data_IF_498365851720
#
_entry.id   IF_498365851720
#
_cell.length_a   1.000
_cell.length_b   1.000
_cell.length_c   1.000
_cell.angle_alpha   90.00
_cell.angle_beta   90.00
_cell.angle_gamma   90.00
#
_symmetry.space_group_name_H-M   'P 1'
#
loop_
_entity.id
_entity.type
_entity.pdbx_description
1 polymer ?
#
# COMPACT_ATOMS: atom_id res chain seq x y z
N UNK A 1 -20.98 22.08 -2.37
CA UNK A 1 -20.73 21.57 -3.57
C UNK A 1 -22.20 20.48 -3.81
N UNK A 2 -23.36 21.23 -3.10
CA UNK A 2 -24.67 20.23 -2.96
C UNK A 2 -25.40 21.03 -4.05
N UNK A 3 -25.31 21.92 -4.74
CA UNK A 3 -26.26 22.41 -6.12
C UNK A 3 -26.06 21.75 -7.21
N UNK A 4 -25.44 21.03 -7.55
CA UNK A 4 -24.81 20.52 -9.17
C UNK A 4 -25.26 18.87 -9.19
N UNK A 5 -25.32 17.96 -8.03
CA UNK A 5 -26.00 16.89 -8.16
C UNK A 5 -27.25 16.17 -7.98
N UNK A 6 -28.43 17.39 -8.10
CA UNK A 6 -29.91 17.16 -8.32
C UNK A 6 -30.43 17.43 -9.37
N UNK A 7 -29.61 17.60 -10.59
CA UNK A 7 -29.94 17.74 -12.04
C UNK A 7 -29.93 16.10 -12.98
N UNK A 8 -29.00 15.56 -12.21
CA UNK A 8 -29.08 14.18 -13.15
C UNK A 8 -29.71 13.20 -12.72
N UNK A 9 -30.55 13.01 -11.64
CA UNK A 9 -31.16 12.36 -11.58
C UNK A 9 -33.05 12.12 -12.00
N UNK A 10 -33.30 13.17 -12.71
CA UNK A 10 -34.37 13.53 -13.10
C UNK A 10 -35.08 13.22 -14.89
N UNK A 11 -34.03 13.33 -15.46
CA UNK A 11 -33.58 12.97 -16.96
C UNK A 11 -33.53 11.36 -17.71
N UNK A 12 -33.41 10.38 -16.23
CA UNK A 12 -33.03 9.44 -16.66
C UNK A 12 -34.38 8.33 -16.49
N UNK A 13 -35.72 8.72 -16.92
CA UNK A 13 -36.69 7.72 -17.18
C UNK A 13 -37.67 7.51 -18.57
N UNK A 14 -36.76 8.13 -19.62
CA UNK A 14 -36.52 8.02 -21.08
C UNK A 14 -35.89 6.68 -21.81
N UNK A 15 -34.64 6.41 -21.13
CA UNK A 15 -33.77 4.90 -21.67
C UNK A 15 -33.44 4.06 -20.96
N UNK A 16 -34.50 3.03 -20.94
CA UNK A 16 -34.40 2.31 -20.20
C UNK A 16 -33.27 1.67 -20.38
N UNK A 17 -32.45 1.81 -19.00
CA UNK A 17 -31.40 0.82 -18.44
C UNK A 17 -31.50 0.36 -16.90
N UNK A 18 -31.14 -0.59 -16.91
CA UNK A 18 -30.97 -1.47 -15.24
C UNK A 18 -30.71 -0.50 -14.28
N UNK A 19 -30.81 -0.05 -13.13
CA UNK A 19 -30.22 0.68 -11.90
C UNK A 19 -29.14 -0.07 -11.45
N UNK A 20 -27.95 0.62 -11.59
CA UNK A 20 -26.39 0.17 -10.63
C UNK A 20 -26.91 0.03 -9.09
N UNK A 21 -26.61 -1.20 -9.31
CA UNK A 21 -26.64 -1.80 -7.43
C UNK A 21 -25.65 -1.26 -6.84
N UNK A 22 -25.51 -0.32 -6.32
CA UNK A 22 -25.22 0.44 -4.71
C UNK A 22 -25.75 -0.22 -3.92
N UNK A 23 -25.13 -1.26 -3.52
CA UNK A 23 -25.70 -2.28 -2.29
C UNK A 23 -23.83 -2.78 -1.79
N UNK A 24 -23.71 -2.50 -0.47
CA UNK A 24 -22.60 -3.65 0.15
C UNK A 24 -21.61 -2.76 0.27
N UNK A 25 -21.05 -1.71 0.60
CA UNK A 25 -19.19 -1.40 0.83
C UNK A 25 -19.74 -0.01 1.68
N UNK A 26 -20.98 0.38 1.95
CA UNK A 26 -20.97 1.52 3.16
C UNK A 26 -21.62 1.19 4.22
N UNK A 27 -22.06 -0.73 4.39
CA UNK A 27 -22.12 -1.00 6.04
C UNK A 27 -20.72 -1.83 6.98
N UNK A 28 -19.87 -1.70 5.27
CA UNK A 28 -18.69 -2.22 6.63
C UNK A 28 -17.81 -1.60 7.27
N UNK A 29 -17.47 -0.25 6.64
CA UNK A 29 -17.33 1.12 7.59
C UNK A 29 -17.79 1.95 8.75
N UNK A 30 -19.03 1.76 8.77
CA UNK A 30 -20.21 1.96 9.81
C UNK A 30 -20.06 0.61 11.18
N UNK A 31 -19.80 -0.34 10.66
CA UNK A 31 -19.82 -1.30 11.68
C UNK A 31 -18.04 -0.89 12.45
N UNK A 32 -17.17 -1.15 11.55
CA UNK A 32 -15.35 -0.41 11.98
C UNK A 32 -15.63 0.22 12.67
N UNK A 33 -15.81 1.76 12.44
CA UNK A 33 -16.39 2.91 13.68
C UNK A 33 -16.71 2.58 14.53
N UNK A 34 -17.92 2.21 14.36
CA UNK A 34 -19.23 1.86 15.49
C UNK A 34 -18.29 1.16 16.43
N UNK A 35 -17.53 -0.39 16.67
CA UNK A 35 -17.37 -1.17 17.04
C UNK A 35 -15.95 -0.49 18.00
N UNK A 36 -15.06 0.45 16.94
CA UNK A 36 -13.84 1.15 17.60
C UNK A 36 -14.32 2.32 19.07
N UNK A 37 -15.67 3.20 18.76
CA UNK A 37 -16.19 3.89 19.25
C UNK A 37 -16.86 3.16 20.67
N UNK A 38 -17.20 2.22 20.10
CA UNK A 38 -17.98 1.06 21.23
C UNK A 38 -16.83 0.82 22.46
N UNK A 39 -15.40 0.40 22.15
CA UNK A 39 -14.38 0.11 23.09
C UNK A 39 -13.74 1.24 23.64
N UNK A 40 -14.14 2.52 22.91
CA UNK A 40 -13.87 3.28 24.41
C UNK A 40 -15.02 3.67 25.44
N UNK A 41 -15.87 2.64 25.76
CA UNK A 41 -16.78 2.77 26.58
C UNK A 41 -16.81 1.96 27.79
N UNK A 42 -15.74 0.81 27.73
CA UNK A 42 -15.95 -0.21 28.38
C UNK A 42 -14.91 0.66 29.73
N UNK A 43 -15.44 0.72 30.46
CA UNK A 43 -14.68 1.18 32.05
C UNK A 43 -13.22 0.71 32.20
N UNK A 44 -12.34 1.10 31.55
CA UNK A 44 -10.68 0.46 31.29
C UNK A 44 -10.35 0.09 33.17
N UNK A 45 -9.41 -0.95 33.76
CA UNK A 45 -9.33 -0.88 34.50
C UNK A 45 -8.57 0.10 34.81
N UNK A 46 -8.09 0.53 36.06
CA UNK A 46 -7.44 1.58 36.89
C UNK A 46 -6.29 1.64 36.08
N UNK A 47 -6.01 2.39 35.16
CA UNK A 47 -4.42 3.21 34.85
C UNK A 47 -3.60 1.84 33.96
N UNK A 48 -3.87 1.57 32.98
CA UNK A 48 -2.75 1.25 32.03
C UNK A 48 -2.07 1.88 31.45
N UNK A 49 -1.26 2.77 31.72
CA UNK A 49 -0.28 3.08 31.45
C UNK A 49 0.78 2.96 29.90
N UNK A 50 0.04 3.32 28.58
CA UNK A 50 0.93 2.89 27.39
C UNK A 50 0.22 2.62 26.10
N UNK A 51 0.91 1.75 25.29
CA UNK A 51 -0.40 1.01 24.06
C UNK A 51 -0.97 0.27 24.52
N UNK A 52 -2.72 0.75 23.98
CA UNK A 52 -3.38 -0.13 24.27
C UNK A 52 -2.71 -2.06 23.00
N UNK A 53 -3.90 -3.14 23.20
CA UNK A 53 -3.69 -4.06 22.33
C UNK A 53 -4.11 -3.76 20.89
N UNK A 54 -3.02 -3.78 19.83
CA UNK A 54 -3.24 -3.80 18.21
C UNK A 54 -4.78 -4.26 17.95
N UNK A 55 -5.66 -3.84 17.36
CA UNK A 55 -6.81 -3.82 16.75
C UNK A 55 -6.78 -4.93 16.02
N UNK A 56 -7.94 -5.12 15.39
CA UNK A 56 -7.90 -6.04 14.49
C UNK A 56 -7.22 -5.76 12.95
N UNK A 57 -6.51 -6.12 11.64
CA UNK A 57 -6.28 -5.73 10.48
C UNK A 57 -7.80 -5.48 9.59
N UNK A 58 -7.45 -4.07 8.88
CA UNK A 58 -8.24 -3.60 7.54
C UNK A 58 -8.43 -4.52 7.15
N UNK A 59 -9.44 -4.34 6.27
CA UNK A 59 -9.71 -4.87 4.93
C UNK A 59 -8.74 -4.43 4.18
N UNK A 60 -8.04 -5.39 2.82
CA UNK A 60 -7.05 -4.87 1.98
C UNK A 60 -7.33 -3.71 1.30
N UNK A 61 -6.45 -2.55 0.74
CA UNK A 61 -6.67 -1.03 0.28
C UNK A 61 -7.44 -1.38 -0.85
N UNK A 62 -6.81 -2.54 -1.55
CA UNK A 62 -7.45 -2.70 -3.26
C UNK A 62 -8.56 -4.02 -2.99
N UNK A 63 -9.62 -4.00 -3.99
CA UNK A 63 -10.29 -5.69 -4.71
C UNK A 63 -9.77 -6.39 -5.23
N UNK A 64 -8.20 -5.86 -6.19
CA UNK A 64 -7.93 -6.62 -6.97
C UNK A 64 -5.84 -6.42 -6.86
N UNK A 65 -5.18 -7.14 -7.15
CA UNK A 65 -3.49 -6.89 -7.00
C UNK A 65 -3.58 -6.80 -5.68
N UNK A 66 -2.20 -5.72 -5.60
CA UNK A 66 -1.37 -5.60 -4.60
C UNK A 66 -1.93 -4.28 -3.92
N UNK A 67 -2.44 -4.94 -2.61
CA UNK A 67 -2.39 -3.72 -1.87
C UNK A 67 -2.05 -3.43 -0.43
N UNK A 68 -2.16 -3.12 0.80
CA UNK A 68 -2.15 -3.00 2.15
C UNK A 68 -3.26 -3.03 2.88
N UNK A 69 -3.03 -4.18 4.56
CA UNK A 69 -3.94 -4.20 5.44
C UNK A 69 -2.92 -3.27 6.54
N UNK A 70 -4.24 -2.10 7.44
CA UNK A 70 -3.59 -1.28 8.71
C UNK A 70 -4.00 -1.92 9.99
N UNK A 71 -3.40 -2.10 10.67
CA UNK A 71 -3.52 -2.20 12.49
C UNK A 71 -3.58 -1.24 12.76
N UNK A 72 -3.99 -0.15 13.80
CA UNK A 72 -4.41 0.51 14.50
C UNK A 72 -3.91 0.02 16.01
N UNK A 73 -3.17 0.95 17.06
CA UNK A 73 -3.64 0.94 18.53
C UNK A 73 -3.11 2.46 18.90
N UNK A 74 -4.30 2.66 20.50
CA UNK A 74 -4.11 3.53 21.08
C UNK A 74 -2.86 3.67 21.92
N UNK A 75 -2.99 4.83 22.00
CA UNK A 75 -1.75 5.25 23.55
C UNK A 75 -2.85 5.50 24.82
N UNK A 76 -3.11 5.16 25.62
CA UNK A 76 -3.74 5.02 26.72
C UNK A 76 -3.35 6.01 27.92
N UNK A 77 -2.57 7.01 27.15
CA UNK A 77 -1.78 7.88 28.52
C UNK A 77 -2.61 8.94 28.92
N UNK A 78 -2.72 9.20 30.35
CA UNK A 78 -3.63 10.59 30.78
C UNK A 78 -3.10 11.98 30.15
N UNK A 79 -3.70 12.68 30.16
CA UNK A 79 -3.33 14.16 29.47
C UNK A 79 -2.45 14.83 30.95
N UNK A 80 -1.28 14.95 30.54
CA UNK A 80 -0.44 15.86 31.80
C UNK A 80 -2.09 16.91 32.39
N UNK A 81 -1.59 16.66 34.06
CA UNK A 81 -2.03 17.61 34.79
C UNK A 81 -1.20 18.89 35.00
N UNK A 82 -1.76 19.68 35.10
CA UNK A 82 -0.05 20.89 34.60
C UNK A 82 0.54 20.70 36.05
N UNK A 83 1.56 21.08 35.69
CA UNK A 83 2.56 20.96 36.79
C UNK A 83 3.96 20.01 36.72
N UNK A 84 5.07 19.90 35.95
CA UNK A 84 6.19 19.07 36.40
C UNK A 84 6.43 18.09 35.03
N UNK A 85 5.71 18.04 34.11
CA UNK A 85 6.26 17.81 32.47
C UNK A 85 7.05 16.51 32.49
N UNK A 86 6.46 15.19 32.13
CA UNK A 86 7.17 14.35 31.70
C UNK A 86 5.45 13.49 31.39
N UNK A 87 4.68 13.75 30.20
CA UNK A 87 3.81 13.14 29.31
C UNK A 87 4.38 11.92 29.18
N UNK A 88 4.17 11.07 29.50
CA UNK A 88 4.26 9.66 29.11
C UNK A 88 3.60 9.22 27.93
N UNK A 89 4.69 9.35 27.00
CA UNK A 89 4.44 9.45 25.34
C UNK A 89 4.66 8.16 24.89
N UNK A 90 3.92 7.32 24.30
CA UNK A 90 3.70 6.19 24.32
C UNK A 90 4.95 6.14 22.86
N UNK A 91 5.97 4.94 23.17
CA UNK A 91 7.41 5.19 22.41
C UNK A 91 6.83 3.98 21.08
N UNK A 92 7.36 4.54 19.64
CA UNK A 92 6.78 3.22 18.71
C UNK A 92 5.73 3.88 17.83
N UNK A 93 5.16 3.46 16.62
CA UNK A 93 4.39 3.80 16.11
C UNK A 93 2.61 3.25 16.37
N UNK A 94 2.17 4.23 16.53
CA UNK A 94 0.15 3.95 16.21
C UNK A 94 -0.10 3.11 15.49
N UNK A 95 0.37 2.78 14.61
CA UNK A 95 0.02 1.82 12.92
C UNK A 95 0.78 1.01 12.66
N UNK A 96 0.49 0.25 11.90
CA UNK A 96 1.32 -1.06 11.25
C UNK A 96 0.57 -1.31 10.25
N UNK A 97 1.53 -1.62 9.31
CA UNK A 97 0.89 -2.33 8.31
C UNK A 97 1.21 -3.86 7.50
N UNK A 98 0.93 -4.56 7.01
CA UNK A 98 1.03 -5.81 5.87
C UNK A 98 0.64 -5.81 4.52
N UNK A 99 1.70 -6.44 3.78
CA UNK A 99 0.83 -6.39 2.61
C UNK A 99 -0.22 -7.41 2.37
N UNK A 100 -1.35 -7.33 1.49
CA UNK A 100 -1.92 -8.01 0.85
C UNK A 100 -1.88 -8.40 -0.55
N UNK A 101 -2.04 -9.87 -1.41
CA UNK A 101 -2.06 -10.08 -2.32
C UNK A 101 -3.69 -10.78 -2.81
N UNK A 102 -4.13 -9.95 -3.81
CA UNK A 102 -5.32 -10.29 -4.40
C UNK A 102 -5.71 -11.24 -5.83
N UNK A 103 -6.32 -11.41 -6.28
CA UNK A 103 -6.30 -12.11 -7.84
C UNK A 103 -5.63 -10.55 -8.51
N UNK A 104 -4.95 -10.82 -9.68
CA UNK A 104 -4.65 -9.61 -10.72
C UNK A 104 -5.81 -8.92 -10.97
N UNK A 105 -5.67 -7.40 -11.24
CA UNK A 105 -6.64 -6.73 -11.82
C UNK A 105 -6.55 -7.16 -13.18
N UNK A 106 -7.57 -7.08 -13.93
CA UNK A 106 -7.73 -7.21 -15.19
C UNK A 106 -7.39 -5.69 -16.04
N UNK A 107 -6.25 -6.12 -16.83
CA UNK A 107 -6.41 -4.69 -17.76
C UNK A 107 -5.12 -3.72 -16.88
N UNK A 108 -4.89 -3.97 -15.99
CA UNK A 108 -3.71 -3.51 -15.12
C UNK A 108 -2.28 -4.31 -15.78
N UNK A 109 -1.26 -3.54 -15.77
CA UNK A 109 0.20 -4.22 -15.93
C UNK A 109 1.02 -4.93 -14.71
N UNK A 110 1.38 -5.78 -15.07
CA UNK A 110 2.32 -6.17 -13.46
C UNK A 110 2.94 -5.24 -12.92
N UNK A 111 3.25 -4.38 -13.85
CA UNK A 111 4.25 -3.59 -12.70
C UNK A 111 2.87 -2.23 -12.63
N UNK A 112 2.63 -2.30 -11.18
CA UNK A 112 1.88 -1.27 -10.57
C UNK A 112 2.55 -0.27 -10.91
N UNK A 113 3.91 0.35 -10.85
CA UNK A 113 4.65 1.86 -11.25
C UNK A 113 3.79 1.80 -12.79
N UNK A 114 3.83 1.00 -13.51
CA UNK A 114 3.47 1.38 -14.81
C UNK A 114 2.33 1.59 -15.41
N UNK A 115 1.63 1.35 -14.40
CA UNK A 115 -0.31 1.22 -14.73
C UNK A 115 -0.31 2.83 -14.31
N UNK A 116 0.43 3.56 -13.43
CA UNK A 116 0.65 4.90 -12.70
C UNK A 116 0.96 5.49 -14.05
N UNK A 117 2.30 5.80 -14.22
CA UNK A 117 2.68 6.45 -15.63
C UNK A 117 1.63 6.01 -16.90
N UNK A 118 1.14 5.35 -17.27
CA UNK A 118 0.14 4.59 -18.25
C UNK A 118 -0.71 5.65 -17.84
N UNK A 119 -1.44 6.08 -16.72
CA UNK A 119 -2.77 6.84 -16.76
C UNK A 119 -2.17 8.05 -17.26
N UNK A 120 -1.55 8.79 -17.59
CA UNK A 120 -0.85 10.36 -17.82
C UNK A 120 -0.76 10.07 -19.57
N UNK A 121 -1.00 8.76 -20.19
CA UNK A 121 -0.68 8.75 -21.68
C UNK A 121 -1.84 9.60 -22.30
N UNK A 122 -2.91 9.75 -21.84
CA UNK A 122 -3.69 10.63 -22.41
C UNK A 122 -3.93 11.97 -21.89
N UNK A 123 -3.13 12.65 -20.81
CA UNK A 123 -2.81 13.85 -20.36
C UNK A 123 -1.22 14.80 -21.20
N UNK A 124 -1.83 15.48 -21.99
CA UNK A 124 -0.66 16.21 -22.42
C UNK A 124 0.02 17.16 -21.12
N UNK A 125 1.17 16.67 -22.14
CA UNK A 125 2.71 17.43 -21.28
C UNK A 125 3.54 18.39 -21.94
N UNK A 126 3.39 19.30 -21.09
CA UNK A 126 4.37 20.84 -22.48
C UNK A 126 3.43 20.63 -23.73
N UNK A 127 1.81 20.46 -23.89
CA UNK A 127 0.91 20.45 -25.08
C UNK A 127 1.41 19.36 -26.37
N UNK A 128 1.87 18.22 -26.09
CA UNK A 128 1.90 16.83 -26.33
C UNK A 128 1.88 15.98 -25.50
N UNK A 129 0.92 14.96 -25.96
CA UNK A 129 0.96 13.41 -25.19
C UNK A 129 1.62 12.58 -25.43
N UNK A 130 2.51 11.76 -24.91
CA UNK A 130 3.26 10.63 -24.93
C UNK A 130 2.92 9.44 -24.09
N UNK A 131 3.02 8.14 -24.61
CA UNK A 131 3.29 7.06 -24.12
C UNK A 131 4.41 6.86 -22.86
N UNK A 132 4.07 7.08 -21.63
CA UNK A 132 4.66 6.77 -20.78
C UNK A 132 5.24 6.08 -20.14
N UNK A 133 6.87 5.54 -19.82
CA UNK A 133 7.47 4.34 -19.16
C UNK A 133 7.83 4.83 -17.99
N UNK A 134 7.37 3.72 -16.72
CA UNK A 134 7.44 4.05 -15.43
C UNK A 134 9.57 4.30 -15.19
N UNK A 135 10.01 4.90 -14.41
CA UNK A 135 11.07 4.57 -13.55
C UNK A 135 11.26 4.46 -12.41
N UNK A 136 12.20 3.49 -11.85
CA UNK A 136 12.27 3.87 -9.98
C UNK A 136 13.72 4.83 -9.96
N UNK A 137 13.30 5.84 -9.63
CA UNK A 137 14.16 6.81 -9.39
C UNK A 137 14.73 6.48 -8.11
N UNK A 138 16.38 6.79 -7.97
CA UNK A 138 17.51 6.06 -6.84
C UNK A 138 17.75 7.79 -6.86
N UNK A 139 17.53 8.06 -5.55
CA UNK A 139 17.20 7.80 -4.14
C UNK A 139 15.66 7.90 -4.07
N UNK A 140 14.91 8.50 -4.49
CA UNK A 140 13.91 8.89 -4.65
C UNK A 140 12.64 8.10 -4.81
N UNK A 141 12.95 6.45 -4.35
CA UNK A 141 12.11 5.15 -4.76
C UNK A 141 10.52 5.14 -5.01
N UNK A 142 10.02 6.15 -4.16
CA UNK A 142 8.48 6.49 -3.96
C UNK A 142 8.09 7.32 -4.99
N UNK A 143 8.31 8.12 -5.51
CA UNK A 143 7.80 8.82 -6.68
C UNK A 143 7.98 8.92 -7.60
N UNK A 144 7.00 9.45 -9.01
CA UNK A 144 6.50 8.71 -9.65
C UNK A 144 6.97 9.79 -10.61
N UNK A 145 8.37 9.35 -11.41
CA UNK A 145 9.27 9.25 -12.32
C UNK A 145 8.70 8.50 -13.68
N UNK A 146 8.44 9.25 -14.58
CA UNK A 146 8.16 8.40 -15.91
C UNK A 146 9.11 9.19 -16.99
N UNK A 147 9.17 8.16 -17.80
CA UNK A 147 10.28 8.65 -19.40
C UNK A 147 9.00 8.10 -20.38
N UNK A 148 9.01 9.29 -21.54
CA UNK A 148 8.58 9.57 -22.79
C UNK A 148 9.20 7.85 -23.83
N UNK A 149 7.99 7.12 -24.43
CA UNK A 149 8.94 6.53 -25.52
C UNK A 149 9.83 7.24 -26.41
N UNK A 150 10.80 6.76 -27.27
CA UNK A 150 11.50 7.52 -27.80
C UNK A 150 11.97 9.39 -27.53
N UNK A 151 11.74 9.30 -26.23
CA UNK A 151 12.61 10.86 -25.56
C UNK A 151 13.93 10.56 -24.99
N UNK A 152 14.10 11.19 -24.23
CA UNK A 152 15.67 11.04 -23.54
C UNK A 152 14.94 11.87 -22.39
N UNK A 153 14.22 13.08 -21.97
CA UNK A 153 13.59 13.40 -20.56
C UNK A 153 12.86 12.72 -19.88
N UNK A 154 13.21 12.78 -18.28
CA UNK A 154 12.36 12.45 -17.29
C UNK A 154 11.60 13.43 -16.70
N UNK A 155 10.43 12.82 -16.40
CA UNK A 155 9.22 13.83 -16.10
C UNK A 155 9.11 13.23 -14.65
N UNK A 156 8.54 14.22 -13.93
CA UNK A 156 7.61 13.56 -12.26
C UNK A 156 6.52 13.83 -12.58
N UNK A 157 5.69 13.05 -12.94
CA UNK A 157 4.07 12.98 -13.23
C UNK A 157 3.36 13.10 -11.63
N UNK A 158 3.76 12.66 -10.82
CA UNK A 158 3.34 13.05 -9.08
C UNK A 158 4.07 12.62 -8.30
N UNK A 159 4.39 13.49 -7.05
CA UNK A 159 5.22 13.86 -5.91
C UNK A 159 5.22 12.30 -5.52
N UNK A 160 4.40 11.16 -5.00
CA UNK A 160 4.08 10.34 -4.71
C UNK A 160 3.70 9.29 -5.54
N UNK A 161 3.96 7.89 -5.74
CA UNK A 161 3.31 6.74 -5.80
C UNK A 161 2.24 6.02 -4.93
N UNK A 162 1.28 5.79 -5.54
CA UNK A 162 -0.11 4.60 -4.63
C UNK A 162 1.01 3.88 -3.86
N UNK A 163 0.17 3.83 -2.29
CA UNK A 163 0.93 3.18 -1.99
C UNK A 163 0.72 1.59 -2.19
N UNK A 164 1.68 0.73 -1.46
CA UNK A 164 1.78 -0.87 -2.16
C UNK A 164 2.39 -0.49 -3.86
N UNK A 165 2.64 0.20 -3.94
CA UNK A 165 3.94 0.20 -5.10
C UNK A 165 5.20 -0.44 -4.59
N UNK A 166 5.75 -1.36 -5.50
CA UNK A 166 7.33 -2.23 -4.88
C UNK A 166 8.46 -0.95 -5.19
N UNK A 167 9.46 -0.92 -3.83
CA UNK A 167 10.64 0.25 -4.02
C UNK A 167 11.71 -0.61 -3.55
N UNK A 168 12.77 -0.44 -3.42
CA UNK A 168 13.95 -0.93 -2.87
C UNK A 168 14.22 0.03 -2.02
N UNK A 169 15.02 -0.31 -0.64
CA UNK A 169 15.56 -0.35 0.82
C UNK A 169 16.52 -0.96 0.93
N UNK A 170 17.21 -0.59 0.31
CA UNK A 170 18.94 -1.07 0.19
C UNK A 170 18.98 -1.52 -0.80
N UNK A 171 19.51 -2.82 -0.36
CA UNK A 171 19.50 -4.26 -0.97
C UNK A 171 18.44 -5.01 -0.21
N UNK A 172 17.21 -4.81 0.51
CA UNK A 172 16.34 -5.00 0.64
C UNK A 172 15.03 -4.77 -0.37
N UNK A 173 14.20 -5.47 -0.38
CA UNK A 173 12.72 -5.53 -0.94
C UNK A 173 11.62 -4.29 -0.22
N UNK A 174 11.31 -3.55 -0.79
CA UNK A 174 10.50 -2.56 -0.22
C UNK A 174 9.23 -1.98 -0.63
N UNK A 175 8.25 -1.50 -0.15
CA UNK A 175 7.10 -1.09 -0.50
C UNK A 175 6.99 0.59 -0.28
N UNK A 176 6.43 1.33 -1.19
CA UNK A 176 5.81 3.13 -0.73
C UNK A 176 4.64 3.19 -0.12
N UNK A 177 5.43 3.77 0.96
CA UNK A 177 4.18 4.32 2.33
C UNK A 177 4.02 5.43 2.31
N UNK A 178 3.07 6.63 1.80
CA UNK A 178 3.27 7.98 2.11
C UNK A 178 4.36 8.61 1.85
N UNK A 179 4.96 8.31 0.42
CA UNK A 179 6.25 8.83 -0.14
C UNK A 179 7.36 8.37 0.22
N UNK A 180 7.45 7.18 1.19
CA UNK A 180 8.63 6.72 1.73
C UNK A 180 8.93 5.11 1.30
N UNK A 181 9.84 4.65 0.84
CA UNK A 181 10.38 3.63 0.94
C UNK A 181 10.80 3.01 2.21
N UNK A 182 9.68 1.44 2.40
CA UNK A 182 9.60 1.03 3.73
C UNK A 182 9.83 -0.61 3.08
N UNK A 183 11.29 -1.11 4.45
CA UNK A 183 11.76 -2.39 3.85
C UNK A 183 10.03 -3.63 4.42
N UNK A 184 9.89 -4.53 3.32
CA UNK A 184 8.98 -5.52 3.56
C UNK A 184 9.61 -6.90 3.94
N UNK A 185 9.63 -7.27 5.15
CA UNK A 185 9.59 -8.62 5.78
C UNK A 185 9.03 -9.99 4.62
N UNK A 186 10.04 -10.74 4.66
CA UNK A 186 9.22 -11.93 3.95
C UNK A 186 8.24 -12.83 4.79
N UNK A 187 7.63 -12.06 5.87
CA UNK A 187 6.09 -12.36 6.53
C UNK A 187 5.38 -11.69 5.95
N UNK A 188 5.55 -10.10 5.10
CA UNK A 188 4.56 -9.89 4.39
C UNK A 188 4.19 -8.56 5.38
N UNK A 189 5.16 -8.30 6.57
CA UNK A 189 4.94 -7.19 7.73
C UNK A 189 5.94 -5.66 7.17
N UNK A 190 5.15 -4.65 7.50
CA UNK A 190 6.26 -3.53 6.61
C UNK A 190 7.24 -3.14 7.81
N UNK A 191 8.37 -2.65 7.43
CA UNK A 191 9.06 -2.73 8.47
C UNK A 191 9.52 -3.77 9.67
N UNK A 192 9.16 -5.01 9.15
CA UNK A 192 10.05 -6.29 9.62
C UNK A 192 10.82 -6.72 9.24
N UNK A 193 12.40 -7.24 10.06
CA UNK A 193 13.48 -7.28 9.93
C UNK A 193 13.39 -8.99 9.48
N UNK A 194 12.38 -9.62 9.40
CA UNK A 194 12.65 -11.15 8.69
C UNK A 194 12.74 -11.29 7.40
N UNK A 195 13.81 -12.13 7.25
CA UNK A 195 14.21 -12.18 5.90
C UNK A 195 14.35 -14.14 5.35
N UNK A 196 14.00 -14.34 4.32
CA UNK A 196 13.94 -15.01 3.71
C UNK A 196 15.88 -15.90 4.28
N UNK A 197 15.62 -17.10 4.02
CA UNK A 197 17.23 -17.72 3.70
C UNK A 197 17.15 -17.89 2.45
N UNK A 198 18.64 -18.83 2.17
CA UNK A 198 18.65 -18.82 0.63
C UNK A 198 17.85 -20.42 -0.08
N UNK A 199 17.14 -20.41 1.22
CA UNK A 199 16.11 -21.85 0.51
C UNK A 199 14.82 -20.93 0.20
N UNK A 200 14.53 -19.88 0.52
CA UNK A 200 13.62 -18.79 -0.14
C UNK A 200 12.40 -19.02 1.68
N UNK A 201 12.86 -19.88 2.07
CA UNK A 201 11.79 -19.73 3.76
C UNK A 201 11.99 -18.92 4.45
N UNK A 202 10.96 -17.92 5.07
CA UNK A 202 10.93 -16.93 5.53
C UNK A 202 11.93 -17.24 7.04
N UNK A 203 12.45 -16.84 7.45
CA UNK A 203 12.89 -17.04 9.55
C UNK A 203 13.75 -18.43 9.16
N UNK A 204 13.83 -18.81 7.78
CA UNK A 204 14.68 -20.39 8.09
C UNK A 204 15.74 -20.35 8.18
N UNK A 205 16.75 -21.71 8.37
CA UNK A 205 18.30 -21.48 9.12
C UNK A 205 19.11 -22.41 7.65
N UNK A 206 18.55 -21.86 6.49
CA UNK A 206 19.06 -22.85 5.19
C UNK A 206 19.34 -24.21 5.54
N UNK A 207 18.66 -25.09 6.22
CA UNK A 207 18.91 -26.60 6.10
C UNK A 207 17.69 -26.99 5.31
N UNK A 208 16.70 -26.62 4.55
CA UNK A 208 15.49 -27.17 3.29
C UNK A 208 16.19 -27.21 1.96
N UNK A 209 17.45 -26.57 1.40
CA UNK A 209 17.82 -26.75 0.22
C UNK A 209 19.39 -26.85 0.61
N UNK A 210 20.17 -27.08 -0.44
CA UNK A 210 21.51 -27.25 -1.16
C UNK A 210 21.71 -26.10 -2.19
N UNK A 211 22.99 -25.77 -2.37
CA UNK A 211 23.87 -25.25 -3.28
C UNK A 211 24.25 -25.81 -4.17
N UNK A 212 23.81 -25.97 -5.51
CA UNK A 212 24.22 -26.21 -6.73
C UNK A 212 25.59 -24.99 -7.58
N UNK A 213 26.87 -25.64 -7.33
CA UNK A 213 27.26 -24.29 -8.53
C UNK A 213 28.13 -25.46 -9.43
N UNK A 214 27.84 -25.11 -10.73
CA UNK A 214 28.28 -25.55 -12.17
C UNK A 214 28.51 -24.70 -13.41
N UNK A 215 29.68 -24.85 -14.26
CA UNK A 215 29.49 -24.13 -15.60
C UNK A 215 28.83 -24.30 -16.78
N UNK A 216 27.61 -23.86 -16.63
CA UNK A 216 26.60 -23.64 -17.77
C UNK A 216 27.12 -23.70 -19.06
N UNK A 217 26.97 -24.70 -19.98
CA UNK A 217 27.81 -24.63 -21.58
C UNK A 217 26.33 -23.73 -22.32
N UNK A 218 27.20 -23.53 -23.04
CA UNK A 218 25.73 -22.63 -24.32
C UNK A 218 25.07 -23.22 -25.04
N UNK A 219 25.70 -24.74 -25.22
CA UNK A 219 24.61 -26.23 -25.23
C UNK A 219 23.61 -26.12 -24.41
N UNK A 220 23.34 -25.87 -23.15
CA UNK A 220 21.97 -26.44 -22.31
C UNK A 220 20.91 -25.73 -21.98
N UNK A 221 21.44 -24.04 -22.74
CA UNK A 221 20.75 -23.23 -22.72
C UNK A 221 19.44 -22.74 -23.46
N UNK A 222 19.29 -23.91 -24.73
CA UNK A 222 18.55 -23.86 -25.94
C UNK A 222 17.36 -24.92 -25.86
N UNK A 223 17.12 -25.79 -25.05
CA UNK A 223 16.14 -26.63 -24.74
C UNK A 223 14.88 -26.42 -24.27
N UNK A 224 14.81 -25.37 -23.61
CA UNK A 224 13.06 -24.42 -23.00
C UNK A 224 12.44 -23.71 -23.54
#
# INVERSE_FOLDING_TARGET
>A
MEAVLRWFCLVGLLFGQAPCHISEQRQQHSVWTSNYLRRSDQRLPRASSGWDGWGPWSPCSRSCGRGLETQSRLCLGRPPRRIGGLTRRCRGPSKRYRLCALQPCDGEASDVRQAQCSSFDNVPYGGQRYVWKAIVPEPEDCQLQCRPEGRKFKATLAKVVRDATPCSAGLDEGVCIGGTCKILGCDRLVGSRLRADRCGVCGGNNSGCRTFSGILTHRELSED
#
